data_IF_624295821234
#
_entry.id   IF_624295821234
#
_cell.length_a   1.000
_cell.length_b   1.000
_cell.length_c   1.000
_cell.angle_alpha   90.00
_cell.angle_beta   90.00
_cell.angle_gamma   90.00
#
_symmetry.space_group_name_H-M   'P 1'
#
loop_
_entity.id
_entity.type
_entity.pdbx_description
1 polymer ?
#
# COMPACT_ATOMS: atom_id res chain seq x y z
N UNK A 1 27.36 16.20 -21.05
CA UNK A 1 26.75 15.38 -19.10
C UNK A 1 25.35 16.07 -18.75
N UNK A 2 24.21 15.33 -18.32
CA UNK A 2 23.35 16.28 -18.13
C UNK A 2 23.47 16.93 -16.60
N UNK A 3 22.60 18.20 -16.72
CA UNK A 3 22.39 18.79 -15.70
C UNK A 3 21.79 17.82 -14.25
N UNK A 4 22.61 18.09 -13.07
CA UNK A 4 22.02 17.12 -12.11
C UNK A 4 21.69 18.37 -11.51
N UNK A 5 20.56 18.16 -10.24
CA UNK A 5 19.82 19.15 -9.55
C UNK A 5 19.74 18.21 -7.85
N UNK A 6 19.04 19.15 -7.09
CA UNK A 6 18.65 18.46 -5.68
C UNK A 6 17.46 18.88 -5.12
N UNK A 7 16.98 18.18 -4.32
CA UNK A 7 15.85 19.25 -3.45
C UNK A 7 15.69 18.68 -1.98
N UNK A 8 14.91 19.32 -1.34
CA UNK A 8 15.11 18.77 0.27
C UNK A 8 13.37 18.25 0.80
N UNK A 9 13.90 16.73 1.67
CA UNK A 9 12.90 16.26 2.14
C UNK A 9 12.71 16.96 3.06
N UNK A 10 11.53 17.00 4.00
CA UNK A 10 11.31 17.31 5.24
C UNK A 10 10.39 16.31 6.12
N UNK A 11 11.13 15.95 6.80
CA UNK A 11 10.11 14.86 7.87
C UNK A 11 8.87 15.43 8.25
N UNK A 12 7.98 14.88 9.44
CA UNK A 12 7.01 15.09 9.99
C UNK A 12 7.24 15.84 11.40
N UNK A 13 8.84 15.48 11.66
CA UNK A 13 9.53 15.88 12.84
C UNK A 13 10.14 17.31 12.59
N UNK A 14 10.10 17.51 11.41
CA UNK A 14 10.84 18.68 11.13
C UNK A 14 12.07 18.70 11.22
N UNK A 15 12.79 17.49 10.40
CA UNK A 15 14.22 17.08 10.33
C UNK A 15 14.21 17.74 8.81
N UNK A 16 15.22 17.89 8.25
CA UNK A 16 14.92 17.99 6.78
C UNK A 16 16.26 17.66 6.25
N UNK A 17 16.64 16.80 4.87
CA UNK A 17 17.96 16.46 4.14
C UNK A 17 17.71 16.66 2.97
N UNK A 18 19.08 17.15 2.19
CA UNK A 18 18.90 17.68 1.01
C UNK A 18 19.44 15.89 0.03
N UNK A 19 18.38 15.79 -1.29
CA UNK A 19 18.84 14.55 -1.85
C UNK A 19 19.17 15.41 -3.14
N UNK A 20 20.91 15.21 -3.41
CA UNK A 20 21.37 15.42 -4.75
C UNK A 20 21.53 14.36 -5.76
N UNK A 21 21.80 15.11 -6.87
CA UNK A 21 22.23 13.90 -8.44
C UNK A 21 20.99 13.37 -9.01
N UNK A 22 19.88 14.20 -9.09
CA UNK A 22 18.62 14.27 -9.35
C UNK A 22 18.60 14.60 -11.02
N UNK A 23 17.88 13.99 -11.97
CA UNK A 23 18.12 14.09 -13.00
C UNK A 23 16.19 14.62 -13.94
N UNK A 24 16.75 15.02 -14.82
CA UNK A 24 15.03 15.24 -15.49
C UNK A 24 14.45 13.74 -15.98
N UNK A 25 15.18 12.74 -16.06
CA UNK A 25 14.58 11.85 -16.34
C UNK A 25 14.26 10.87 -15.23
N UNK A 26 14.27 11.01 -13.67
CA UNK A 26 14.44 10.98 -12.26
C UNK A 26 12.41 10.60 -12.26
N UNK A 27 12.04 9.65 -11.54
CA UNK A 27 10.93 9.39 -11.94
C UNK A 27 9.93 9.25 -10.23
N UNK A 28 9.07 9.47 -9.92
CA UNK A 28 8.39 9.71 -8.64
C UNK A 28 9.20 8.10 -7.70
N UNK A 29 8.60 7.07 -8.43
CA UNK A 29 9.81 5.96 -7.92
C UNK A 29 11.32 6.01 -7.19
N UNK A 30 11.73 6.50 -8.52
CA UNK A 30 13.14 6.32 -8.10
C UNK A 30 13.51 7.63 -7.42
N UNK A 31 12.49 8.32 -6.84
CA UNK A 31 12.99 9.68 -6.30
C UNK A 31 12.59 9.13 -4.67
N UNK A 32 11.43 7.93 -4.37
CA UNK A 32 10.50 7.80 -3.66
C UNK A 32 12.28 6.70 -2.99
N UNK A 33 12.49 5.83 -3.86
CA UNK A 33 14.07 4.84 -3.32
C UNK A 33 14.95 5.49 -2.53
N UNK A 34 15.18 6.45 -3.23
CA UNK A 34 16.61 7.69 -2.75
C UNK A 34 16.26 8.00 -1.71
N UNK A 35 14.71 8.43 -1.27
CA UNK A 35 14.84 9.21 0.19
C UNK A 35 14.34 8.07 1.20
N UNK A 36 13.50 7.28 0.81
CA UNK A 36 13.74 5.93 1.34
C UNK A 36 15.22 5.22 2.38
N UNK A 37 16.17 5.26 1.22
CA UNK A 37 17.39 5.01 1.54
C UNK A 37 18.45 5.74 2.73
N UNK A 38 17.75 7.68 2.50
CA UNK A 38 18.30 8.36 3.27
C UNK A 38 17.62 8.25 4.43
N UNK A 39 16.73 7.75 4.48
CA UNK A 39 16.01 7.32 5.68
C UNK A 39 16.27 6.00 6.41
N UNK A 40 17.01 5.23 5.63
CA UNK A 40 17.62 3.72 6.31
C UNK A 40 16.55 3.07 6.17
N UNK A 41 15.45 3.26 5.43
CA UNK A 41 13.96 2.13 5.27
C UNK A 41 14.25 1.47 4.30
N UNK A 42 15.67 1.01 3.69
CA UNK A 42 15.18 -0.07 2.40
C UNK A 42 15.45 -1.40 3.38
N UNK A 43 15.67 -1.77 5.08
CA UNK A 43 15.59 -3.10 5.29
C UNK A 43 14.27 -3.08 6.07
N UNK A 44 13.39 -1.78 6.07
CA UNK A 44 12.23 -1.78 6.64
C UNK A 44 10.84 -1.91 5.42
N UNK A 45 10.46 -3.16 5.32
CA UNK A 45 9.69 -3.92 4.50
C UNK A 45 8.25 -3.24 4.88
N UNK A 46 8.00 -2.54 6.06
CA UNK A 46 6.58 -2.45 6.65
C UNK A 46 6.56 -0.72 6.30
N UNK A 47 7.69 -0.09 6.45
CA UNK A 47 7.70 1.40 6.47
C UNK A 47 8.02 1.93 4.69
N UNK A 48 7.15 2.96 4.00
CA UNK A 48 7.31 3.54 3.26
C UNK A 48 7.07 4.91 3.47
N UNK A 49 7.66 5.50 2.29
CA UNK A 49 7.12 7.37 2.34
C UNK A 49 6.38 7.48 1.48
N UNK A 50 5.32 8.82 1.26
CA UNK A 50 5.27 9.17 0.86
C UNK A 50 5.19 10.89 1.26
N UNK A 51 5.50 11.15 -0.46
CA UNK A 51 6.30 12.35 -0.90
C UNK A 51 5.13 13.57 -1.16
N UNK A 52 5.15 14.92 -0.74
CA UNK A 52 3.80 15.52 -0.77
C UNK A 52 4.77 17.03 -1.27
N UNK A 53 4.19 17.35 -2.70
CA UNK A 53 4.59 18.86 -3.37
C UNK A 53 3.88 19.63 -2.60
N UNK A 54 3.61 20.61 -2.40
CA UNK A 54 2.67 21.64 -2.37
C UNK A 54 1.46 21.13 -1.81
N UNK A 55 1.48 20.79 -0.37
CA UNK A 55 0.27 19.90 0.60
C UNK A 55 -0.62 18.64 -0.32
N UNK A 56 0.09 18.50 -1.78
CA UNK A 56 -0.73 17.20 -2.68
C UNK A 56 0.28 16.15 -2.54
N UNK A 57 0.02 14.87 -2.35
CA UNK A 57 0.64 13.84 -2.64
C UNK A 57 0.97 13.26 -3.71
N UNK A 58 2.26 12.97 -3.79
CA UNK A 58 3.00 12.55 -5.37
C UNK A 58 2.46 11.45 -5.14
N UNK A 59 2.03 10.55 -6.71
CA UNK A 59 1.06 9.79 -6.81
C UNK A 59 1.29 9.16 -8.23
N UNK A 60 1.40 7.94 -8.63
CA UNK A 60 2.24 7.24 -10.06
C UNK A 60 3.44 7.26 -10.49
N UNK A 61 3.67 6.74 -11.72
CA UNK A 61 5.03 6.67 -12.22
C UNK A 61 5.78 8.00 -12.82
N UNK A 62 5.53 8.84 -13.15
CA UNK A 62 5.44 10.18 -13.56
C UNK A 62 6.83 10.64 -13.59
N UNK A 63 7.45 11.43 -14.68
CA UNK A 63 8.94 12.11 -14.02
C UNK A 63 8.53 13.23 -12.94
N UNK A 64 9.39 13.67 -12.40
CA UNK A 64 9.33 14.78 -11.77
C UNK A 64 8.88 16.11 -12.03
N UNK A 65 9.65 16.26 -13.05
CA UNK A 65 8.93 17.46 -14.00
C UNK A 65 7.59 17.26 -14.06
N UNK A 66 7.16 16.41 -14.78
CA UNK A 66 5.40 16.34 -14.99
C UNK A 66 4.79 16.51 -13.57
N UNK A 67 5.62 16.39 -12.18
CA UNK A 67 4.83 16.27 -11.02
C UNK A 67 4.82 17.65 -10.02
N UNK A 68 5.67 18.68 -11.64
CA UNK A 68 6.18 19.98 -11.05
C UNK A 68 6.95 20.04 -10.06
N UNK A 69 7.92 18.91 -9.90
CA UNK A 69 9.53 18.83 -8.97
C UNK A 69 10.24 19.74 -9.67
N UNK A 70 10.74 20.93 -9.15
CA UNK A 70 11.70 21.49 -9.73
C UNK A 70 13.11 21.58 -8.64
N UNK A 71 14.26 21.94 -9.68
CA UNK A 71 15.74 22.12 -8.90
C UNK A 71 15.48 23.29 -7.39
N UNK A 72 15.66 22.33 -6.71
CA UNK A 72 15.55 23.28 -5.14
C UNK A 72 14.28 22.73 -4.51
N UNK A 73 13.63 22.18 -4.85
CA UNK A 73 11.95 21.71 -4.09
C UNK A 73 12.24 21.43 -3.27
N UNK A 74 10.85 21.52 -2.24
CA UNK A 74 10.85 21.52 -0.51
C UNK A 74 9.88 20.25 -1.02
N UNK A 75 9.84 19.02 -0.49
CA UNK A 75 9.31 18.14 -0.08
C UNK A 75 8.50 17.68 0.88
N UNK A 76 7.41 17.64 1.68
CA UNK A 76 6.80 17.32 2.88
C UNK A 76 6.88 14.95 2.54
N UNK A 77 7.89 14.60 3.13
CA UNK A 77 8.31 13.36 3.40
C UNK A 77 7.13 12.55 4.89
N UNK A 78 6.49 12.00 4.36
CA UNK A 78 5.28 11.18 5.33
C UNK A 78 5.80 9.84 5.58
N UNK A 79 6.12 9.06 6.22
CA UNK A 79 6.93 7.93 6.73
C UNK A 79 4.97 7.07 7.38
N UNK A 80 4.64 6.37 6.62
CA UNK A 80 3.49 5.14 7.08
C UNK A 80 4.12 3.79 6.93
N UNK A 81 3.17 3.21 8.35
CA UNK A 81 3.48 1.42 8.30
C UNK A 81 2.17 1.42 7.14
N UNK A 82 2.65 0.49 6.46
CA UNK A 82 2.09 -0.43 5.19
C UNK A 82 2.06 -1.66 4.79
N UNK A 83 1.30 -3.02 4.23
CA UNK A 83 1.70 -3.98 4.14
C UNK A 83 1.68 -3.20 2.49
N UNK A 84 2.81 -2.84 1.64
CA UNK A 84 2.73 -3.04 0.37
C UNK A 84 2.87 -4.59 -0.28
N UNK A 85 2.42 -4.58 -1.82
CA UNK A 85 2.17 -5.57 -2.22
C UNK A 85 1.40 -6.80 -1.37
N UNK A 86 0.52 -6.14 -1.23
CA UNK A 86 -0.55 -7.70 -0.83
C UNK A 86 -0.75 -8.69 -1.63
N UNK A 87 -0.67 -9.51 -1.58
CA UNK A 87 -0.15 -11.28 -2.66
C UNK A 87 -1.05 -12.11 -1.71
N UNK A 88 -2.21 -13.06 -2.75
CA UNK A 88 -2.78 -14.39 -1.69
C UNK A 88 -1.94 -14.75 -0.95
N UNK A 89 -2.26 -15.42 0.04
CA UNK A 89 -1.60 -16.27 1.22
C UNK A 89 -1.42 -15.22 2.33
N UNK A 90 -0.51 -13.76 2.12
CA UNK A 90 -0.60 -13.10 3.00
C UNK A 90 -1.38 -13.40 4.40
N UNK A 91 -0.64 -13.12 5.60
CA UNK A 91 -1.71 -13.40 6.75
C UNK A 91 -1.28 -12.17 7.42
N UNK A 92 -2.64 -11.57 8.04
CA UNK A 92 -2.16 -10.08 9.14
C UNK A 92 -2.90 -10.63 10.46
N UNK A 93 -2.66 -10.07 11.39
CA UNK A 93 -3.60 -10.47 12.81
C UNK A 93 -3.80 -8.99 13.40
N UNK A 94 -5.19 -8.64 13.82
CA UNK A 94 -5.20 -7.73 13.85
C UNK A 94 -6.11 -7.32 15.95
N UNK A 95 -5.18 -6.76 16.04
CA UNK A 95 -5.90 -5.94 17.43
C UNK A 95 -6.84 -4.75 17.70
N UNK A 96 -7.93 -4.73 18.13
CA UNK A 96 -8.33 -3.60 18.53
C UNK A 96 -10.03 -3.30 19.85
N UNK A 97 -10.10 -2.63 20.00
CA UNK A 97 -10.86 -2.48 21.02
C UNK A 97 -12.82 -2.71 20.42
N UNK A 98 -12.52 -3.28 19.55
CA UNK A 98 -14.11 -3.39 18.82
C UNK A 98 -13.75 -5.36 18.75
N UNK A 99 -14.15 -6.18 19.31
CA UNK A 99 -13.98 -7.52 19.55
C UNK A 99 -14.58 -8.35 17.75
N UNK A 100 -15.63 -7.27 17.54
CA UNK A 100 -15.94 -7.75 15.88
C UNK A 100 -14.69 -8.16 14.91
N UNK A 101 -14.04 -7.16 15.39
CA UNK A 101 -12.33 -7.08 14.08
C UNK A 101 -11.62 -7.37 14.65
N UNK A 102 -11.18 -8.26 15.51
CA UNK A 102 -9.72 -8.73 16.19
C UNK A 102 -9.77 -10.02 15.61
N UNK A 103 -8.62 -10.82 15.19
CA UNK A 103 -8.53 -11.98 14.97
C UNK A 103 -7.47 -12.20 13.80
N UNK A 104 -7.18 -13.12 12.99
CA UNK A 104 -6.51 -13.42 12.15
C UNK A 104 -7.08 -13.24 10.48
N UNK A 105 -6.42 -12.91 9.71
CA UNK A 105 -7.12 -12.66 8.62
C UNK A 105 -5.70 -13.33 7.40
N UNK A 106 -6.58 -13.97 5.90
CA UNK A 106 -5.56 -14.60 5.00
C UNK A 106 -6.26 -13.46 3.99
N UNK A 107 -5.45 -12.86 3.29
CA UNK A 107 -5.39 -12.25 1.67
C UNK A 107 -6.02 -13.52 0.78
N UNK A 108 -6.86 -12.91 0.14
CA UNK A 108 -7.35 -13.84 -0.94
C UNK A 108 -8.00 -13.22 -2.08
N UNK A 109 -7.91 -13.60 -3.50
CA UNK A 109 -8.49 -12.32 -4.45
C UNK A 109 -9.59 -13.16 -4.73
N UNK A 110 -10.55 -11.77 -4.60
CA UNK A 110 -12.34 -11.91 -5.14
C UNK A 110 -12.32 -11.90 -6.53
N UNK A 111 -13.79 -12.24 -6.53
CA UNK A 111 -14.18 -12.39 -7.91
C UNK A 111 -13.07 -11.50 -9.34
N UNK A 112 -13.37 -10.33 -8.81
CA UNK A 112 -12.33 -8.90 -9.37
C UNK A 112 -10.91 -9.14 -9.36
N UNK A 113 -10.41 -10.05 -8.88
CA UNK A 113 -8.84 -10.10 -9.13
C UNK A 113 -8.72 -9.30 -7.47
N UNK A 114 -9.13 -8.35 -6.79
CA UNK A 114 -8.47 -7.43 -6.13
C UNK A 114 -8.68 -8.19 -4.69
N UNK A 115 -7.54 -7.79 -3.98
CA UNK A 115 -7.04 -8.75 -2.75
C UNK A 115 -8.04 -8.03 -1.67
N UNK A 116 -8.44 -9.35 -0.90
CA UNK A 116 -9.23 -9.31 0.32
C UNK A 116 -8.77 -10.09 1.50
N UNK A 117 -8.92 -9.49 2.68
CA UNK A 117 -8.51 -10.32 3.84
C UNK A 117 -9.59 -10.96 4.31
N UNK A 118 -9.67 -12.59 4.44
CA UNK A 118 -10.66 -13.36 5.28
C UNK A 118 -10.65 -13.59 6.58
N UNK A 119 -11.33 -13.05 7.30
CA UNK A 119 -10.74 -13.57 9.08
C UNK A 119 -10.76 -15.38 8.70
N UNK A 120 -10.04 -15.54 9.60
CA UNK A 120 -9.78 -17.34 9.56
C UNK A 120 -10.89 -17.91 10.34
N UNK A 121 -11.52 -17.49 11.35
CA UNK A 121 -12.75 -18.54 11.91
C UNK A 121 -14.12 -17.73 11.63
N UNK A 122 -14.28 -16.39 10.64
CA UNK A 122 -15.60 -15.68 11.14
C UNK A 122 -16.01 -15.38 9.40
N UNK A 123 -16.24 -15.92 9.14
CA UNK A 123 -16.17 -16.17 7.36
C UNK A 123 -17.39 -15.12 6.95
N UNK A 124 -17.98 -14.45 7.58
CA UNK A 124 -18.75 -13.34 7.31
C UNK A 124 -17.64 -11.57 7.47
N UNK A 125 -16.42 -12.10 7.79
CA UNK A 125 -15.74 -10.69 8.26
C UNK A 125 -14.37 -10.75 7.67
N UNK A 126 -14.40 -9.18 6.92
CA UNK A 126 -13.13 -9.22 6.01
C UNK A 126 -12.48 -7.97 5.96
N UNK A 127 -11.43 -7.37 5.34
CA UNK A 127 -10.92 -6.43 5.49
C UNK A 127 -10.59 -6.05 3.91
N UNK A 128 -11.19 -4.95 3.37
CA UNK A 128 -11.75 -5.33 1.71
C UNK A 128 -11.43 -3.89 1.36
N UNK A 129 -10.23 -3.38 0.04
CA UNK A 129 -10.47 -2.34 -0.46
C UNK A 129 -11.54 -1.75 -1.23
N UNK A 130 -12.08 -0.44 -1.53
CA UNK A 130 -12.68 0.06 -2.38
C UNK A 130 -12.00 0.83 -2.91
N UNK A 131 -12.64 1.22 -4.76
CA UNK A 131 -12.39 2.06 -5.25
C UNK A 131 -13.06 3.54 -4.79
N UNK A 132 -12.73 4.84 -5.11
CA UNK A 132 -13.99 6.03 -4.99
C UNK A 132 -14.88 5.77 -5.98
N UNK A 133 -16.15 5.67 -5.40
CA UNK A 133 -17.02 5.49 -6.08
C UNK A 133 -17.31 7.09 -6.79
N UNK A 134 -18.02 7.31 -8.06
CA UNK A 134 -18.79 8.55 -8.39
C UNK A 134 -19.82 8.15 -7.35
N UNK A 135 -20.86 8.68 -7.17
CA UNK A 135 -21.97 8.54 -6.34
C UNK A 135 -22.73 7.55 -7.38
N UNK A 136 -23.02 6.42 -6.18
CA UNK A 136 -23.62 5.39 -7.10
C UNK A 136 -25.19 5.64 -6.01
N UNK A 137 -26.04 5.95 -7.02
CA UNK A 137 -27.83 5.95 -6.00
C UNK A 137 -28.07 4.50 -5.67
N UNK A 138 -27.81 4.24 -4.21
CA UNK A 138 -28.07 3.52 -3.42
C UNK A 138 -29.82 3.56 -3.48
N UNK A 139 -30.40 2.59 -3.90
CA UNK A 139 -32.25 2.65 -3.70
C UNK A 139 -32.22 1.47 -2.37
N UNK A 140 -32.54 2.37 -1.42
CA UNK A 140 -33.42 1.97 -0.02
C UNK A 140 -34.91 1.58 -0.36
N UNK A 141 -35.07 0.27 0.54
CA UNK A 141 -36.15 0.21 0.86
C UNK A 141 -36.70 0.39 2.09
N UNK A 142 -37.24 1.11 2.80
CA UNK A 142 -37.75 1.65 3.86
C UNK A 142 -39.17 0.56 4.35
N UNK A 143 -38.92 0.12 5.41
CA UNK A 143 -40.45 -1.13 6.08
C UNK A 143 -41.52 -0.34 5.72
N UNK A 144 -41.69 1.21 6.29
CA UNK A 144 -42.72 1.42 6.24
C UNK A 144 -43.66 2.22 5.90
N UNK A 145 -43.50 2.36 4.50
CA UNK A 145 -43.64 3.35 3.41
C UNK A 145 -44.17 3.06 1.90
N UNK A 146 -43.45 1.90 1.51
CA UNK A 146 -42.70 1.71 -0.12
C UNK A 146 -42.56 2.65 -0.40
N UNK A 147 -41.25 4.03 0.23
CA UNK A 147 -40.65 5.17 0.11
C UNK A 147 -39.39 4.70 -0.42
N UNK A 148 -38.82 4.25 -1.78
CA UNK A 148 -37.64 4.71 -2.38
C UNK A 148 -36.64 5.76 -2.27
N UNK A 149 -36.17 5.88 -1.02
CA UNK A 149 -35.11 7.32 -0.51
C UNK A 149 -34.08 6.81 -1.25
N UNK A 150 -33.71 7.55 -2.58
CA UNK A 150 -32.29 7.40 -3.00
C UNK A 150 -30.99 7.82 -2.12
N UNK A 151 -30.52 7.34 -1.63
CA UNK A 151 -29.29 7.77 -1.03
C UNK A 151 -27.89 8.07 -1.93
N UNK A 152 -27.65 8.89 -2.31
CA UNK A 152 -26.14 9.10 -2.34
C UNK A 152 -25.03 9.18 -1.55
N UNK A 153 -24.89 8.13 -1.15
CA UNK A 153 -23.56 7.64 -0.66
C UNK A 153 -22.23 7.33 -1.27
N UNK A 154 -21.51 8.35 -1.57
CA UNK A 154 -20.22 8.13 -2.10
C UNK A 154 -19.28 7.31 -0.82
N UNK A 155 -18.79 6.59 -0.86
CA UNK A 155 -17.56 5.88 0.06
C UNK A 155 -16.27 6.39 -0.85
N UNK A 156 -15.36 7.19 0.38
CA UNK A 156 -13.86 7.50 -0.44
C UNK A 156 -13.09 6.17 -0.59
N UNK A 157 -12.21 5.82 -1.38
CA UNK A 157 -11.23 5.05 -1.49
C UNK A 157 -10.38 4.75 -0.74
N UNK A 158 -10.69 3.00 0.46
CA UNK A 158 -9.56 2.77 1.28
C UNK A 158 -9.75 1.60 1.68
N UNK A 159 -9.27 1.07 2.40
CA UNK A 159 -9.39 -0.20 2.94
C UNK A 159 -10.47 -0.21 3.91
N UNK A 160 -11.60 -1.01 4.57
CA UNK A 160 -12.51 -0.75 5.59
C UNK A 160 -12.90 -2.70 6.15
N UNK A 161 -12.87 -2.61 7.55
CA UNK A 161 -13.39 -3.94 7.89
C UNK A 161 -15.19 -3.60 7.40
N UNK A 162 -15.25 -5.00 6.92
CA UNK A 162 -16.56 -5.55 7.16
C UNK A 162 -16.87 -6.45 7.68
N UNK A 163 -18.41 -6.33 8.33
CA UNK A 163 -18.89 -7.85 9.18
C UNK A 163 -20.24 -8.31 8.42
N UNK A 164 -20.59 -8.88 7.22
CA UNK A 164 -21.85 -9.17 6.70
C UNK A 164 -22.85 -10.13 8.54
N UNK A 165 -23.69 -9.09 8.94
CA UNK A 165 -24.64 -10.13 9.49
C UNK A 165 -25.45 -10.66 8.82
N UNK A 166 -25.61 -12.22 9.55
CA UNK A 166 -26.78 -13.13 9.12
C UNK A 166 -27.53 -13.16 9.31
N UNK A 167 -28.79 -11.79 9.45
CA UNK A 167 -29.68 -11.52 9.72
C UNK A 167 -30.26 -10.54 8.04
N UNK A 168 -30.57 -11.70 7.57
CA UNK A 168 -30.27 -11.87 5.90
C UNK A 168 -32.21 -11.20 5.78
N UNK A 169 -32.83 -10.94 6.72
CA UNK A 169 -34.40 -10.50 6.15
C UNK A 169 -34.30 -9.43 5.47
N UNK A 170 -33.49 -8.24 4.96
CA UNK A 170 -32.88 -7.46 4.76
C UNK A 170 -32.30 -7.21 3.13
N UNK A 171 -31.93 -8.30 2.94
CA UNK A 171 -30.86 -8.43 1.69
C UNK A 171 -29.67 -7.34 1.84
N UNK A 172 -29.16 -6.67 2.92
CA UNK A 172 -28.38 -6.05 2.50
C UNK A 172 -27.35 -6.35 3.52
N UNK A 173 -25.94 -6.36 3.39
CA UNK A 173 -24.97 -6.73 4.33
C UNK A 173 -24.76 -5.57 5.33
N UNK A 174 -24.80 -5.79 6.64
CA UNK A 174 -24.63 -4.86 7.96
C UNK A 174 -23.10 -5.02 7.73
N UNK A 175 -22.66 -3.47 7.53
CA UNK A 175 -20.97 -3.36 7.63
C UNK A 175 -20.76 -2.28 8.71
N UNK A 176 -19.97 -3.07 9.55
CA UNK A 176 -19.31 -2.45 10.59
C UNK A 176 -17.97 -1.84 10.01
N UNK A 177 -18.00 -0.46 9.79
CA UNK A 177 -16.99 0.13 8.96
C UNK A 177 -16.33 0.84 9.77
N UNK A 178 -14.92 0.52 9.79
CA UNK A 178 -13.75 0.84 10.56
C UNK A 178 -13.29 1.85 8.60
N UNK A 179 -12.48 3.18 8.90
CA UNK A 179 -12.29 3.76 7.83
C UNK A 179 -10.61 3.75 8.09
N UNK A 180 -9.70 3.55 7.36
CA UNK A 180 -8.30 4.19 7.19
C UNK A 180 -8.76 5.93 7.30
N UNK A 181 -7.56 6.71 8.49
CA UNK A 181 -7.73 8.17 8.47
C UNK A 181 -7.22 8.35 6.78
N UNK A 182 -6.41 7.63 6.19
CA UNK A 182 -5.80 8.37 5.40
C UNK A 182 -6.17 7.00 3.80
N UNK A 183 -6.82 7.94 3.27
CA UNK A 183 -6.97 7.14 1.86
C UNK A 183 -5.92 6.44 1.06
N UNK A 184 -6.09 5.01 1.59
CA UNK A 184 -5.24 4.25 0.91
C UNK A 184 -5.45 4.04 -0.63
N UNK A 185 -4.95 4.98 -1.23
CA UNK A 185 -4.77 5.44 -3.36
C UNK A 185 -5.11 3.84 -3.60
N UNK A 186 -4.14 2.73 -3.26
CA UNK A 186 -4.22 1.61 -4.18
C UNK A 186 -4.26 0.30 -3.02
N UNK A 187 -5.26 -0.26 -3.55
CA UNK A 187 -5.81 -1.70 -3.16
C UNK A 187 -4.52 -2.68 -2.80
N UNK A 188 -3.48 -2.35 -3.50
CA UNK A 188 -1.56 -2.85 -3.09
C UNK A 188 -1.28 -2.42 -1.77
N UNK A 189 -1.82 -1.71 -0.91
CA UNK A 189 -1.27 -1.01 0.15
C UNK A 189 -2.05 -1.06 0.98
N UNK A 190 -2.37 -2.23 2.17
CA UNK A 190 -3.16 -2.49 3.29
C UNK A 190 -2.17 -1.25 4.58
N UNK A 191 -3.08 -0.59 5.03
CA UNK A 191 -2.52 0.88 6.32
C UNK A 191 -2.88 -0.38 7.43
N UNK A 192 -1.33 -0.50 8.07
CA UNK A 192 -1.31 -1.29 9.30
C UNK A 192 -1.59 -0.30 10.74
N UNK A 193 -1.71 1.05 10.59
CA UNK A 193 -1.58 1.97 11.58
C UNK A 193 -2.73 2.92 11.23
N UNK A 194 -3.35 3.77 12.19
CA UNK A 194 -3.85 4.99 11.76
C UNK A 194 -5.50 4.92 11.15
N UNK A 195 -6.62 3.52 11.33
CA UNK A 195 -7.74 3.64 11.81
C UNK A 195 -8.13 4.45 12.43
N UNK A 196 -9.39 4.74 11.54
CA UNK A 196 -10.60 5.83 12.00
C UNK A 196 -11.88 5.30 11.92
N UNK A 197 -12.67 5.59 13.29
CA UNK A 197 -13.63 5.29 13.03
C UNK A 197 -14.62 5.90 11.76
N UNK A 198 -15.74 5.23 11.12
CA UNK A 198 -16.36 5.51 9.95
C UNK A 198 -17.77 5.80 10.57
N UNK A 199 -18.43 6.85 10.85
CA UNK A 199 -19.96 6.62 11.49
C UNK A 199 -20.17 7.12 10.10
N UNK A 200 -21.35 5.91 9.51
CA UNK A 200 -22.38 5.96 9.01
C UNK A 200 -23.87 6.00 9.80
N UNK A 201 -24.83 7.15 9.47
CA UNK A 201 -26.26 7.06 10.69
C UNK A 201 -26.46 6.03 10.64
N UNK A 202 -26.91 5.16 9.54
CA UNK A 202 -27.56 3.90 9.07
C UNK A 202 -27.18 2.84 8.57
N UNK A 203 -26.07 2.32 8.56
CA UNK A 203 -25.04 1.14 8.45
C UNK A 203 -23.97 0.04 8.61
N UNK A 204 -23.90 1.17 9.70
CA UNK A 204 -22.35 0.93 10.17
C UNK A 204 -22.75 1.12 12.10
N UNK A 205 -22.33 0.20 12.96
CA UNK A 205 -22.07 0.24 14.60
C UNK A 205 -20.65 1.13 14.15
N UNK A 206 -20.67 2.02 15.41
CA UNK A 206 -19.45 2.69 15.41
C UNK A 206 -18.46 1.90 16.07
N UNK A 207 -17.25 1.32 15.30
CA UNK A 207 -15.85 0.97 16.15
C UNK A 207 -15.82 1.50 17.45
N UNK A 208 -15.15 0.99 18.77
CA UNK A 208 -14.54 1.35 19.42
C UNK A 208 -12.83 1.08 20.01
N UNK A 209 -13.01 2.09 20.62
CA UNK A 209 -11.31 2.44 21.19
C UNK A 209 -10.51 1.32 21.00
N UNK A 210 -9.30 0.50 21.46
CA UNK A 210 -8.43 1.12 20.16
C UNK A 210 -8.98 0.85 19.14
N UNK A 211 -8.67 1.75 18.21
CA UNK A 211 -8.61 1.53 16.79
C UNK A 211 -7.68 0.08 16.37
N UNK A 212 -7.92 0.05 15.30
CA UNK A 212 -7.52 -1.25 14.95
C UNK A 212 -6.07 -1.14 14.10
N UNK A 213 -5.17 -2.06 14.73
CA UNK A 213 -3.70 -2.30 14.68
C UNK A 213 -3.16 -3.41 13.62
N UNK A 214 -2.71 -3.72 12.64
CA UNK A 214 -2.49 -4.67 11.88
C UNK A 214 -0.88 -5.36 12.24
N UNK A 215 -0.74 -6.16 12.52
CA UNK A 215 0.31 -6.77 12.30
C UNK A 215 0.63 -7.96 11.20
N UNK A 216 1.52 -7.71 10.20
CA UNK A 216 1.64 -8.88 9.65
C UNK A 216 2.41 -10.58 9.90
N UNK A 217 1.66 -11.28 9.78
CA UNK A 217 2.61 -12.52 10.23
C UNK A 217 2.86 -12.75 9.04
N UNK A 218 4.50 -13.01 9.56
CA UNK A 218 5.49 -13.71 8.84
C UNK A 218 4.81 -15.04 8.06
N UNK A 219 5.02 -14.93 6.62
CA UNK A 219 4.90 -16.21 5.66
C UNK A 219 5.49 -17.46 6.34
N UNK A 220 5.96 -18.60 7.37
CA UNK A 220 6.51 -19.22 7.63
C UNK A 220 6.19 -20.13 6.27
N UNK A 221 7.18 -19.55 5.27
CA UNK A 221 7.10 -19.84 3.88
C UNK A 221 8.19 -20.98 3.94
N UNK A 222 7.54 -22.74 4.62
CA UNK A 222 8.04 -23.46 4.18
C UNK A 222 9.43 -23.66 3.58
N UNK A 223 10.80 -23.62 3.64
CA UNK A 223 11.47 -23.27 2.49
C UNK A 223 12.10 -24.39 1.70
N UNK A 224 10.80 -24.91 1.47
CA UNK A 224 11.54 -26.13 0.27
C UNK A 224 10.63 -26.10 -1.30
N UNK A 225 10.27 -24.70 -1.83
CA UNK A 225 10.82 -24.47 -3.04
C UNK A 225 11.13 -23.51 -4.04
N UNK A 226 12.26 -23.05 -3.07
CA UNK A 226 13.00 -22.10 -4.18
C UNK A 226 14.03 -22.97 -4.88
N UNK A 227 13.54 -24.14 -5.73
CA UNK A 227 14.49 -24.48 -6.32
C UNK A 227 15.35 -23.31 -7.53
N UNK A 228 15.49 -22.22 -7.50
CA UNK A 228 16.33 -21.17 -8.46
C UNK A 228 17.12 -22.22 -9.03
N UNK A 229 16.97 -22.80 -10.04
CA UNK A 229 18.04 -23.23 -11.30
C UNK A 229 18.91 -22.16 -11.74
N UNK A 230 19.93 -21.84 -10.74
CA UNK A 230 20.81 -20.51 -11.69
C UNK A 230 22.51 -21.15 -12.29
N UNK A 231 20.72 -20.72 -13.70
CA UNK A 231 21.88 -20.90 -15.12
C UNK A 231 22.70 -19.11 -14.90
N UNK A 232 24.01 -19.68 -14.62
CA UNK A 232 25.05 -19.01 -14.51
C UNK A 232 25.34 -19.27 -16.30
N UNK A 233 24.70 -18.03 -17.04
CA UNK A 233 25.41 -18.44 -18.81
C UNK A 233 26.91 -17.15 -18.49
N UNK A 234 28.06 -17.82 -17.80
CA UNK A 234 29.20 -16.96 -18.18
C UNK A 234 29.69 -16.67 -19.78
N UNK A 235 29.85 -15.28 -19.40
CA UNK A 235 30.50 -14.23 -20.45
C UNK A 235 31.77 -14.63 -20.70
N UNK A 236 32.02 -15.16 -21.35
CA UNK A 236 33.83 -16.01 -21.32
C UNK A 236 34.10 -14.54 -22.48
N UNK A 237 35.18 -13.88 -22.28
CA UNK A 237 35.76 -13.19 -23.10
C UNK A 237 37.21 -13.48 -23.53
N UNK A 238 36.98 -14.02 -25.14
CA UNK A 238 37.71 -14.25 -25.60
C UNK A 238 39.26 -13.56 -26.11
N UNK A 239 40.43 -13.63 -25.56
CA UNK A 239 41.42 -13.10 -26.10
C UNK A 239 42.30 -13.74 -26.61
N UNK A 240 41.96 -14.75 -27.57
CA UNK A 240 42.89 -15.17 -28.87
C UNK A 240 43.93 -14.01 -29.47
N UNK A 241 45.42 -14.01 -29.05
CA UNK A 241 46.35 -13.16 -29.53
C UNK A 241 47.73 -14.28 -29.99
N UNK A 242 48.10 -14.92 -31.27
CA UNK A 242 49.00 -16.03 -30.70
C UNK A 242 50.15 -15.51 -31.16
N UNK A 243 51.26 -16.75 -30.78
CA UNK A 243 52.90 -16.68 -29.87
C UNK A 243 53.42 -16.23 -31.17
N UNK A 244 55.04 -16.26 -31.05
CA UNK A 244 55.70 -17.38 -30.58
C UNK A 244 56.64 -17.09 -29.76
N UNK A 245 57.18 -18.32 -28.87
CA UNK A 245 58.68 -18.10 -27.90
C UNK A 245 59.84 -18.15 -28.44
N UNK A 246 61.21 -18.33 -27.92
CA UNK A 246 62.68 -17.65 -26.95
C UNK A 246 63.42 -17.38 -27.91
N UNK A 247 64.44 -17.06 -27.74
CA UNK A 247 65.94 -17.27 -27.97
C UNK A 247 66.52 -16.04 -26.70
N UNK A 248 67.41 -17.00 -26.00
CA UNK A 248 68.70 -16.30 -25.18
C UNK A 248 69.92 -16.03 -26.38
N UNK A 249 70.26 -14.83 -25.95
CA UNK A 249 72.04 -14.83 -25.54
C UNK A 249 72.30 -13.70 -25.38
N UNK A 250 73.29 -13.72 -24.06
CA UNK A 250 74.58 -12.67 -23.46
C UNK A 250 73.65 -11.97 -23.01
#
# INVERSE_FOLDING_TARGET
>A
MAATWSVTAITMAGESFVLSGLSEEDTLPSLTCKVEAALGLEVDAQRRVTLLHEHCPLAGTKRLTELGVQPGAELLCVMRRAAFEVHEGMKVHVTAGTASVVGSYVARPNKSGTMTFHHTSRENQRIAWYPKQETTTVKRVTWDHNVFREVKASWPAGWYFECRAVNFWMGYPSLVSFLTSKPSYSHRCLPLEGWQVYVAPTFCDPGKPPMPEITVLEDECQPDDINISMHLAACTVSATGPGPAPLFHE
#
